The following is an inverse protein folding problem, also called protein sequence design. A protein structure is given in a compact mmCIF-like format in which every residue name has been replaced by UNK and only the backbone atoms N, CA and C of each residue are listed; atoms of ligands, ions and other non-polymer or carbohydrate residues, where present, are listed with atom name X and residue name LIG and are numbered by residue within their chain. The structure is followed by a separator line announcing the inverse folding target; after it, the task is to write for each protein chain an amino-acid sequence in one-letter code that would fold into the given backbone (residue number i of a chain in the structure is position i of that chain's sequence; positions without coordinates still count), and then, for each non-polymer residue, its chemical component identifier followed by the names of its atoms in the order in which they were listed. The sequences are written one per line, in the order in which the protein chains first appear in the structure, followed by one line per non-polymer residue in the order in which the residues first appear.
data_IF_378213778687
#
_entry.id   IF_378213778687
#
_cell.length_a   1.000
_cell.length_b   1.000
_cell.length_c   1.000
_cell.angle_alpha   90.00
_cell.angle_beta   90.00
_cell.angle_gamma   90.00
#
_symmetry.space_group_name_H-M   'P 1'
#
loop_
_entity.id
_entity.type
_entity.pdbx_description
1 polymer ?
#
# COMPACT_ATOMS: atom_id res chain seq x y z
N UNK A 1 52.76 30.41 40.22
CA UNK A 1 51.22 30.50 40.11
C UNK A 1 50.84 30.56 38.59
N UNK A 2 50.66 29.15 37.91
CA UNK A 2 50.59 29.21 36.31
C UNK A 2 49.64 28.01 35.91
N UNK A 3 48.34 28.79 35.64
CA UNK A 3 47.43 27.95 35.09
C UNK A 3 47.56 27.00 33.53
N UNK A 4 47.44 25.56 33.97
CA UNK A 4 47.08 25.17 32.77
C UNK A 4 45.84 25.38 31.83
N UNK A 5 45.47 26.37 30.90
CA UNK A 5 44.78 26.20 29.89
C UNK A 5 44.60 24.53 29.45
N UNK A 6 43.86 23.89 29.61
CA UNK A 6 43.72 22.34 28.82
C UNK A 6 43.47 23.04 27.23
N UNK A 7 43.83 22.38 26.46
CA UNK A 7 43.55 22.80 25.05
C UNK A 7 42.58 21.30 24.49
N UNK A 8 41.03 22.04 24.94
CA UNK A 8 39.74 20.90 23.75
C UNK A 8 40.22 21.42 22.45
N UNK A 9 40.74 20.73 21.67
CA UNK A 9 40.82 20.33 20.26
C UNK A 9 41.17 19.24 19.70
N UNK A 10 40.73 18.20 19.25
CA UNK A 10 40.67 17.12 18.54
C UNK A 10 39.70 15.82 18.90
N UNK A 11 38.37 15.95 18.80
CA UNK A 11 37.35 14.81 18.54
C UNK A 11 36.08 14.89 17.31
N UNK A 12 36.39 15.23 16.79
CA UNK A 12 35.59 15.23 15.09
C UNK A 12 35.94 14.79 13.98
N UNK A 13 37.02 14.22 13.76
CA UNK A 13 37.40 13.84 12.29
C UNK A 13 37.32 12.36 12.40
N UNK A 14 37.53 11.74 13.29
CA UNK A 14 37.17 10.03 13.24
C UNK A 14 35.82 9.48 12.88
N UNK A 15 34.76 10.19 13.82
CA UNK A 15 33.63 9.91 13.51
C UNK A 15 33.01 9.55 12.02
N UNK A 16 33.24 10.42 11.46
CA UNK A 16 32.60 10.73 10.25
C UNK A 16 33.58 9.68 8.89
N UNK A 17 35.30 9.23 9.31
CA UNK A 17 35.11 8.06 8.63
C UNK A 17 35.00 6.86 8.55
N UNK A 18 34.86 6.68 10.08
CA UNK A 18 33.98 5.51 10.96
C UNK A 18 32.49 5.27 9.88
N UNK A 19 32.00 6.01 9.90
CA UNK A 19 30.60 6.18 8.95
C UNK A 19 30.71 5.88 7.45
N UNK A 20 31.44 6.56 7.21
CA UNK A 20 31.58 6.35 5.91
C UNK A 20 32.38 5.18 5.23
N UNK A 21 33.56 4.42 6.04
CA UNK A 21 34.07 2.91 5.74
C UNK A 21 33.14 2.25 6.12
N UNK A 22 31.91 2.47 7.07
CA UNK A 22 30.98 1.34 7.49
C UNK A 22 30.24 1.20 6.22
N UNK A 23 29.71 2.10 5.50
CA UNK A 23 28.85 2.47 4.27
C UNK A 23 29.52 1.86 3.22
N UNK A 24 30.56 1.99 2.85
CA UNK A 24 31.33 1.56 1.87
C UNK A 24 31.68 -0.35 1.62
N UNK A 25 31.89 -0.96 2.97
CA UNK A 25 31.82 -2.25 3.41
C UNK A 25 30.87 -3.04 2.68
N UNK A 26 29.36 -2.43 3.16
CA UNK A 26 28.43 -2.55 2.78
C UNK A 26 27.90 -3.33 1.31
N UNK A 27 29.17 -2.42 0.49
CA UNK A 27 28.15 -2.44 -1.45
C UNK A 27 28.39 -3.98 -2.07
N UNK A 28 29.14 -5.06 -1.40
CA UNK A 28 29.60 -6.61 -2.05
C UNK A 28 29.13 -7.27 -1.06
N UNK A 29 28.63 -7.68 -0.16
CA UNK A 29 28.40 -9.10 0.66
C UNK A 29 26.39 -9.40 1.01
N UNK A 30 26.47 -9.91 -0.44
CA UNK A 30 25.35 -10.89 -0.26
C UNK A 30 25.53 -11.81 0.53
N UNK A 31 24.17 -11.90 1.57
CA UNK A 31 24.20 -12.61 2.68
C UNK A 31 23.64 -14.05 2.36
N UNK A 32 24.16 -15.42 2.65
CA UNK A 32 24.04 -16.45 2.10
C UNK A 32 22.72 -16.85 3.16
N UNK A 33 21.75 -17.06 2.32
CA UNK A 33 20.37 -17.46 3.34
C UNK A 33 20.42 -18.93 3.53
N UNK A 34 20.25 -18.96 5.26
CA UNK A 34 19.61 -20.53 5.21
C UNK A 34 17.89 -20.49 6.21
N UNK A 35 18.08 -21.89 6.35
CA UNK A 35 16.43 -22.12 6.72
C UNK A 35 15.91 -21.11 8.18
N UNK A 36 16.75 -21.56 9.16
CA UNK A 36 16.92 -20.32 10.02
C UNK A 36 16.44 -19.00 9.87
N UNK A 37 17.33 -18.32 8.88
CA UNK A 37 17.21 -17.40 8.28
C UNK A 37 15.89 -16.72 7.74
N UNK A 38 15.51 -17.59 6.97
CA UNK A 38 13.73 -17.65 6.34
C UNK A 38 12.84 -17.88 6.96
N UNK A 39 13.62 -18.87 8.09
CA UNK A 39 11.79 -18.78 9.54
C UNK A 39 12.15 -17.44 10.01
N UNK A 40 12.88 -16.63 10.37
CA UNK A 40 13.29 -15.40 11.52
C UNK A 40 12.50 -14.52 10.10
N UNK A 41 12.35 -14.87 9.32
CA UNK A 41 12.35 -13.32 8.08
C UNK A 41 10.85 -13.44 7.96
N UNK A 42 9.98 -14.78 8.05
CA UNK A 42 8.64 -15.03 8.01
C UNK A 42 7.81 -14.29 9.35
N UNK A 43 8.35 -15.28 10.67
CA UNK A 43 7.80 -14.67 11.77
C UNK A 43 7.87 -13.25 11.59
N UNK A 44 9.17 -12.10 11.47
CA UNK A 44 8.87 -10.90 11.22
C UNK A 44 8.25 -10.62 10.50
N UNK A 45 7.53 -10.52 9.20
CA UNK A 45 6.84 -10.54 8.59
C UNK A 45 5.18 -10.93 9.44
N UNK A 46 5.06 -11.92 9.74
CA UNK A 46 3.94 -12.08 10.24
C UNK A 46 3.55 -11.28 11.32
N UNK A 47 4.21 -10.95 12.32
CA UNK A 47 4.39 -9.65 13.87
C UNK A 47 3.89 -8.84 12.80
N UNK A 48 4.95 -7.67 11.94
CA UNK A 48 4.76 -6.54 11.16
C UNK A 48 3.94 -6.48 10.28
N UNK A 49 3.17 -7.58 9.75
CA UNK A 49 1.98 -7.77 8.47
C UNK A 49 2.01 -6.51 7.78
N UNK A 50 3.30 -6.34 6.76
CA UNK A 50 3.21 -5.30 5.65
C UNK A 50 2.16 -5.57 4.63
N UNK A 51 1.72 -6.03 4.51
CA UNK A 51 0.18 -6.69 3.68
C UNK A 51 -0.58 -6.15 4.05
N UNK A 52 -0.74 -5.52 5.13
CA UNK A 52 -2.12 -4.57 5.62
C UNK A 52 -2.09 -3.20 4.56
N UNK A 53 -1.18 -2.93 4.50
CA UNK A 53 -0.84 -1.81 3.65
C UNK A 53 -0.82 -1.90 2.34
N UNK A 54 -1.21 -0.62 1.38
CA UNK A 54 -1.28 -0.88 -0.36
C UNK A 54 -0.04 -1.39 -1.05
N UNK A 55 0.12 -1.89 -1.72
CA UNK A 55 1.75 -2.03 -2.73
C UNK A 55 1.58 -0.90 -3.28
N UNK A 56 3.43 -0.75 -2.89
CA UNK A 56 3.39 0.51 -3.51
C UNK A 56 3.31 2.01 -2.70
N UNK A 57 2.43 1.61 -1.09
CA UNK A 57 2.19 2.64 -0.44
C UNK A 57 3.70 3.18 0.42
N UNK A 58 3.89 4.35 1.09
CA UNK A 58 5.34 4.95 1.65
C UNK A 58 5.26 4.06 3.04
N UNK A 59 4.19 3.29 3.72
CA UNK A 59 3.43 2.84 4.91
C UNK A 59 4.51 1.54 4.71
N UNK A 60 3.81 0.99 3.89
CA UNK A 60 4.65 -0.30 3.28
C UNK A 60 5.96 -0.59 3.62
N UNK A 61 6.55 0.72 2.63
CA UNK A 61 8.11 0.80 2.40
C UNK A 61 9.05 0.94 4.08
N UNK A 62 8.34 2.07 4.80
CA UNK A 62 8.52 1.99 6.22
C UNK A 62 8.51 0.80 6.95
N UNK A 63 7.43 -0.22 6.68
CA UNK A 63 7.00 -1.44 7.74
C UNK A 63 8.47 -2.48 7.34
N UNK A 64 9.01 -2.32 5.90
CA UNK A 64 9.82 -3.04 5.16
C UNK A 64 11.10 -2.63 5.62
N UNK A 65 11.67 -1.50 6.11
CA UNK A 65 12.65 -0.81 6.30
C UNK A 65 12.96 -1.08 7.90
N UNK A 66 11.94 -1.33 8.66
CA UNK A 66 11.87 -1.66 10.05
C UNK A 66 11.79 -3.37 10.27
N UNK A 67 11.34 -3.98 9.42
CA UNK A 67 11.81 -5.55 9.34
C UNK A 67 13.38 -5.58 9.75
N UNK A 68 13.71 -5.25 8.20
CA UNK A 68 15.22 -4.85 7.78
C UNK A 68 16.20 -5.04 8.76
N UNK A 69 15.54 -3.85 9.96
CA UNK A 69 16.34 -3.19 11.01
C UNK A 69 16.11 -4.22 12.24
N UNK A 70 15.30 -5.01 12.34
CA UNK A 70 15.29 -5.50 13.68
C UNK A 70 15.68 -7.27 13.03
N UNK A 71 15.81 -7.28 11.77
CA UNK A 71 16.07 -9.08 11.55
C UNK A 71 18.02 -8.62 11.58
N UNK A 72 18.63 -6.99 11.36
CA UNK A 72 19.97 -6.77 11.46
C UNK A 72 20.06 -6.70 12.94
N UNK A 73 19.38 -6.41 14.05
CA UNK A 73 19.43 -6.36 15.75
C UNK A 73 20.03 -8.17 15.61
N UNK A 74 19.19 -8.83 15.35
CA UNK A 74 19.60 -10.55 15.88
C UNK A 74 20.72 -10.81 15.86
N UNK A 75 20.76 -11.18 17.13
CA UNK A 75 22.53 -11.54 17.28
C UNK A 75 22.46 -13.20 16.53
N UNK A 76 21.95 -14.14 16.54
CA UNK A 76 21.39 -15.34 16.10
C UNK A 76 20.43 -15.59 15.29
N UNK A 77 20.55 -15.86 14.25
CA UNK A 77 21.21 -16.28 13.21
C UNK A 77 21.35 -14.87 12.92
N UNK A 78 22.82 -14.11 12.44
CA UNK A 78 23.08 -12.78 12.70
C UNK A 78 23.07 -12.34 11.07
N UNK A 79 22.39 -11.58 10.79
CA UNK A 79 21.85 -11.03 9.69
C UNK A 79 22.78 -9.88 9.09
N UNK A 80 22.64 -9.37 7.54
CA UNK A 80 22.84 -8.35 7.06
C UNK A 80 22.46 -8.10 5.75
N UNK A 81 21.60 -7.26 5.88
CA UNK A 81 20.22 -7.32 4.58
C UNK A 81 20.09 -6.30 4.75
N UNK A 82 19.16 -6.03 3.85
CA UNK A 82 18.89 -4.45 3.37
C UNK A 82 17.15 -4.56 2.96
N UNK A 83 16.49 -3.53 3.21
CA UNK A 83 14.86 -3.74 2.79
C UNK A 83 14.77 -4.55 1.59
N UNK A 84 15.10 -3.97 0.31
CA UNK A 84 15.13 -5.14 -0.94
C UNK A 84 15.39 -6.30 -0.74
N UNK A 85 16.51 -6.72 0.21
CA UNK A 85 17.09 -8.06 -0.12
C UNK A 85 15.98 -8.80 0.70
N UNK A 86 15.22 -8.20 1.61
CA UNK A 86 14.40 -9.07 2.49
C UNK A 86 13.11 -8.89 1.53
N UNK A 87 12.59 -8.28 1.16
CA UNK A 87 11.28 -8.47 0.22
C UNK A 87 11.39 -9.38 -0.82
N UNK A 88 12.60 -9.06 -1.33
CA UNK A 88 13.07 -10.54 -2.57
C UNK A 88 13.42 -11.78 -2.20
N UNK A 89 13.54 -12.07 -0.99
CA UNK A 89 14.20 -13.22 -0.59
C UNK A 89 12.16 -13.57 0.27
N UNK A 90 11.64 -12.60 0.98
CA UNK A 90 10.33 -13.49 0.48
C UNK A 90 9.18 -13.86 -0.39
N UNK A 91 9.38 -12.98 -1.41
CA UNK A 91 8.66 -13.16 -2.88
C UNK A 91 9.44 -14.62 -3.53
N UNK A 92 10.40 -14.63 -2.96
CA UNK A 92 11.05 -16.17 -3.89
C UNK A 92 10.73 -17.09 -2.95
N UNK A 93 10.89 -17.06 -1.51
CA UNK A 93 10.28 -18.25 -0.63
C UNK A 93 8.37 -18.39 -1.16
N UNK A 94 7.78 -17.60 -0.92
CA UNK A 94 6.19 -17.26 -1.62
C UNK A 94 6.00 -18.38 -2.60
N UNK A 95 7.16 -17.94 -3.92
CA UNK A 95 7.12 -18.44 -5.22
C UNK A 95 7.17 -20.12 -5.17
N UNK A 96 8.19 -19.98 -4.24
CA UNK A 96 8.60 -21.58 -4.27
C UNK A 96 7.59 -22.61 -3.38
N UNK A 97 7.19 -21.86 -2.50
CA UNK A 97 5.74 -22.54 -1.52
C UNK A 97 4.69 -22.53 -2.84
N UNK A 98 4.22 -21.60 -3.18
CA UNK A 98 2.96 -22.13 -4.42
C UNK A 98 3.49 -22.94 -5.43
N UNK A 99 4.75 -22.88 -5.73
CA UNK A 99 5.14 -23.98 -6.78
C UNK A 99 4.61 -25.67 -6.39
N UNK A 100 5.28 -25.52 -5.16
CA UNK A 100 5.24 -26.60 -4.30
C UNK A 100 3.64 -27.44 -4.46
N UNK A 101 3.18 -25.94 -3.66
CA UNK A 101 2.06 -26.74 -3.36
C UNK A 101 0.35 -26.98 -4.55
N UNK A 102 0.81 -26.43 -5.71
CA UNK A 102 0.56 -26.49 -7.04
C UNK A 102 1.03 -28.14 -7.77
N UNK A 103 1.78 -28.38 -7.47
CA UNK A 103 2.47 -29.70 -7.83
C UNK A 103 2.17 -30.62 -6.74
N UNK A 104 2.08 -30.57 -5.71
CA UNK A 104 0.85 -31.64 -4.84
C UNK A 104 -0.69 -31.62 -5.36
N UNK A 105 -0.97 -30.90 -5.26
CA UNK A 105 -2.31 -30.79 -5.58
C UNK A 105 -2.45 -31.79 -7.45
N UNK A 106 -1.49 -31.49 -8.56
CA UNK A 106 -1.25 -32.18 -9.81
C UNK A 106 -0.80 -33.26 -9.35
N UNK A 107 0.15 -33.91 -8.35
CA UNK A 107 0.45 -35.02 -7.79
C UNK A 107 -0.73 -35.97 -7.59
N UNK A 108 -1.30 -37.03 -8.14
CA UNK A 108 -2.32 -37.91 -8.01
C UNK A 108 -1.47 -38.60 -6.89
N UNK A 109 -2.05 -38.36 -5.01
CA UNK A 109 -1.64 -39.28 -3.90
C UNK A 109 -0.24 -39.68 -3.53
N UNK A 110 0.19 -38.55 -3.77
CA UNK A 110 1.95 -38.13 -3.25
C UNK A 110 1.74 -38.32 -1.75
N UNK A 111 1.59 -39.32 -0.90
CA UNK A 111 2.20 -38.84 0.73
C UNK A 111 2.12 -36.83 0.87
N UNK A 112 1.74 -36.05 1.32
CA UNK A 112 1.72 -35.14 1.82
C UNK A 112 3.46 -35.60 2.83
N UNK A 113 4.21 -35.13 2.77
CA UNK A 113 5.34 -34.89 3.83
C UNK A 113 4.83 -34.04 5.00
N UNK A 114 4.83 -33.96 6.38
CA UNK A 114 4.61 -33.33 7.11
C UNK A 114 4.87 -31.86 7.10
N UNK A 115 4.04 -30.64 7.12
CA UNK A 115 4.74 -29.36 7.21
C UNK A 115 5.60 -28.97 8.29
N UNK A 116 6.20 -28.75 7.34
CA UNK A 116 7.59 -27.65 8.24
C UNK A 116 7.01 -26.36 8.52
N UNK A 117 7.78 -26.05 9.69
CA UNK A 117 7.50 -25.10 10.23
C UNK A 117 7.58 -23.79 9.39
N UNK A 118 8.75 -23.52 8.27
CA UNK A 118 9.03 -22.86 7.59
C UNK A 118 7.11 -22.34 6.51
N UNK A 119 6.66 -23.96 6.52
CA UNK A 119 5.48 -24.23 5.27
C UNK A 119 4.39 -23.67 5.86
N UNK A 120 4.26 -23.72 7.17
CA UNK A 120 3.26 -23.63 7.62
C UNK A 120 3.23 -21.78 8.26
N UNK A 121 4.00 -20.98 8.50
CA UNK A 121 4.47 -19.63 8.03
C UNK A 121 3.76 -18.87 6.83
N UNK A 122 4.83 -19.95 5.70
CA UNK A 122 4.66 -19.08 4.32
C UNK A 122 3.03 -19.24 3.93
N UNK A 123 2.29 -20.40 4.50
CA UNK A 123 0.93 -20.36 4.76
C UNK A 123 0.00 -19.47 4.62
N UNK A 124 0.34 -19.23 6.29
CA UNK A 124 0.09 -17.84 6.85
C UNK A 124 -0.13 -16.51 6.38
N UNK A 125 1.09 -16.29 6.11
CA UNK A 125 1.55 -15.05 5.30
C UNK A 125 0.49 -15.08 3.91
N UNK A 126 0.79 -16.01 3.52
CA UNK A 126 -0.18 -16.00 2.03
C UNK A 126 -1.43 -15.72 1.83
N UNK A 127 -2.19 -16.65 3.17
CA UNK A 127 -3.71 -16.25 3.42
C UNK A 127 -4.08 -14.88 3.54
N UNK A 128 -2.94 -13.98 4.77
CA UNK A 128 -3.13 -13.07 5.11
C UNK A 128 -3.03 -12.24 3.94
N UNK A 129 -2.02 -11.97 3.26
CA UNK A 129 -2.17 -10.89 2.46
C UNK A 129 -3.34 -11.56 1.41
N UNK A 130 -3.90 -12.65 0.86
CA UNK A 130 -4.83 -12.40 -0.10
C UNK A 130 -6.36 -11.96 1.09
N UNK A 131 -6.16 -12.05 1.79
CA UNK A 131 -7.38 -11.48 2.57
C UNK A 131 -7.38 -10.27 2.74
N UNK A 132 -6.23 -9.22 2.95
CA UNK A 132 -5.92 -8.03 2.75
C UNK A 132 -6.35 -7.75 1.21
N UNK A 133 -6.22 -8.53 0.27
CA UNK A 133 -6.10 -7.97 -1.17
C UNK A 133 -7.61 -8.28 -1.55
N UNK A 134 -8.44 -8.66 -0.90
CA UNK A 134 -9.18 -8.82 -1.15
C UNK A 134 -10.45 -7.95 -0.64
N UNK A 135 -10.53 -7.66 0.81
CA UNK A 135 -10.88 -6.18 1.79
C UNK A 135 -10.41 -4.86 0.55
N UNK A 136 -9.34 -4.88 0.07
CA UNK A 136 -9.09 -3.71 -0.45
C UNK A 136 -9.71 -3.53 -1.97
N UNK A 137 -9.98 -4.94 -2.65
CA UNK A 137 -10.70 -4.89 -3.98
C UNK A 137 -12.38 -4.77 -3.32
N UNK A 138 -12.63 -5.02 -2.37
CA UNK A 138 -14.32 -4.63 -1.97
C UNK A 138 -14.57 -3.14 -1.72
N UNK A 139 -13.49 -2.60 -0.35
CA UNK A 139 -13.51 -1.10 -0.40
C UNK A 139 -13.68 -0.25 -1.57
N UNK A 140 -12.77 -0.75 -2.68
CA UNK A 140 -12.12 -0.15 -4.03
C UNK A 140 -14.00 -0.07 -4.60
N UNK A 141 -14.17 -1.21 -4.94
CA UNK A 141 -15.41 -1.08 -5.54
C UNK A 141 -16.77 -1.10 -5.35
N UNK A 142 -16.98 -0.39 -3.44
CA UNK A 142 -17.59 0.23 -2.74
C UNK A 142 -17.91 1.23 -3.41
N UNK A 143 -16.63 1.94 -3.03
CA UNK A 143 -16.38 3.77 -3.79
C UNK A 143 -16.72 3.92 -4.61
N UNK A 144 -16.21 2.94 -6.01
CA UNK A 144 -16.59 3.41 -7.23
C UNK A 144 -18.26 3.26 -7.49
N UNK A 145 -18.76 2.22 -6.90
CA UNK A 145 -20.52 2.30 -7.16
C UNK A 145 -21.33 3.49 -6.48
N UNK A 146 -20.40 4.03 -5.08
CA UNK A 146 -20.73 5.41 -4.79
C UNK A 146 -20.52 6.33 -5.50
N UNK A 147 -19.47 6.50 -6.20
CA UNK A 147 -19.18 7.73 -6.83
C UNK A 147 -20.36 7.45 -7.69
N UNK A 148 -20.10 6.21 -9.01
CA UNK A 148 -21.21 6.25 -9.99
C UNK A 148 -22.57 6.49 -9.62
N UNK A 149 -23.41 6.17 -8.78
CA UNK A 149 -24.64 6.41 -7.98
C UNK A 149 -24.42 7.77 -8.04
N UNK A 150 -23.97 8.91 -7.20
CA UNK A 150 -23.49 9.98 -7.24
C UNK A 150 -23.56 11.18 -8.33
N UNK A 151 -23.09 10.59 -9.12
CA UNK A 151 -22.71 11.06 -10.44
C UNK A 151 -23.99 10.94 -11.24
N UNK A 152 -24.35 9.63 -11.26
CA UNK A 152 -26.33 9.29 -11.83
C UNK A 152 -27.56 10.50 -10.73
N UNK A 153 -27.03 10.38 -9.85
CA UNK A 153 -28.12 11.35 -9.24
C UNK A 153 -27.81 12.73 -9.82
N UNK A 154 -26.60 13.49 -9.67
CA UNK A 154 -26.41 14.81 -10.46
C UNK A 154 -26.96 15.12 -11.72
N UNK A 155 -26.73 13.91 -12.37
CA UNK A 155 -27.29 14.40 -13.67
C UNK A 155 -28.58 14.25 -13.83
N UNK A 156 -29.63 13.68 -13.11
CA UNK A 156 -30.70 13.75 -13.06
C UNK A 156 -31.22 15.12 -12.39
N UNK A 157 -30.52 15.33 -11.42
CA UNK A 157 -30.74 16.48 -10.67
C UNK A 157 -30.25 17.74 -11.86
N UNK A 158 -29.58 17.34 -12.42
CA UNK A 158 -29.13 18.54 -13.66
C UNK A 158 -30.26 18.69 -14.83
N UNK A 159 -30.96 17.40 -14.74
CA UNK A 159 -32.10 17.22 -16.08
C UNK A 159 -33.53 17.83 -15.41
N UNK A 160 -33.22 17.46 -14.12
CA UNK A 160 -34.95 18.47 -13.71
C UNK A 160 -34.76 19.76 -13.50
N UNK A 161 -33.47 20.08 -13.23
CA UNK A 161 -33.00 21.84 -13.05
C UNK A 161 -33.39 22.05 -14.65
N UNK A 162 -32.67 21.83 -15.34
CA UNK A 162 -33.21 22.03 -16.86
C UNK A 162 -35.04 22.14 -17.68
N UNK A 163 -35.63 21.05 -16.98
CA UNK A 163 -36.97 21.16 -17.40
C UNK A 163 -37.52 22.04 -16.66
N UNK A 164 -37.01 22.43 -15.39
CA UNK A 164 -37.70 23.35 -14.64
C UNK A 164 -37.46 24.89 -15.20
N UNK A 165 -36.69 24.97 -15.66
CA UNK A 165 -36.00 26.33 -16.57
C UNK A 165 -36.72 26.42 -17.91
N UNK A 166 -37.07 25.43 -18.36
CA UNK A 166 -37.75 25.45 -19.86
C UNK A 166 -39.19 25.20 -19.89
N UNK A 167 -39.93 25.35 -18.73
CA UNK A 167 -41.23 25.27 -18.08
C UNK A 167 -41.34 26.77 -17.73
N UNK A 168 -40.68 26.99 -17.22
CA UNK A 168 -40.51 28.67 -16.04
C UNK A 168 -40.35 29.57 -17.81
N UNK A 169 -39.84 29.46 -18.71
CA UNK A 169 -39.61 30.17 -20.08
C UNK A 169 -40.50 30.23 -20.92
N UNK A 170 -41.66 29.26 -21.05
CA UNK A 170 -42.41 28.75 -21.58
C UNK A 170 -43.91 29.53 -20.67
N UNK A 171 -43.97 29.65 -19.19
CA UNK A 171 -44.75 30.29 -18.61
C UNK A 171 -44.81 32.13 -18.63
N UNK A 172 -43.25 32.38 -19.08
CA UNK A 172 -42.94 33.97 -19.25
C UNK A 172 -43.52 34.10 -20.75
N UNK A 173 -43.13 33.27 -21.76
CA UNK A 173 -43.64 33.54 -23.21
C UNK A 173 -45.25 33.56 -23.07
N UNK A 174 -45.77 32.87 -22.60
CA UNK A 174 -47.19 32.62 -22.75
C UNK A 174 -48.26 34.02 -21.96
N UNK A 175 -47.51 34.22 -20.93
CA UNK A 175 -47.77 35.33 -20.23
C UNK A 175 -47.54 36.67 -20.48
N UNK A 176 -46.54 36.65 -21.72
CA UNK A 176 -46.27 38.35 -22.33
C UNK A 176 -47.23 38.77 -23.89
N UNK A 177 -47.47 37.34 -23.94
CA UNK A 177 -48.55 36.72 -25.53
C UNK A 177 -49.93 37.74 -25.07
N UNK A 178 -50.55 37.42 -23.68
CA UNK A 178 -51.60 37.60 -23.15
C UNK A 178 -52.04 39.01 -23.27
N UNK A 179 -50.68 39.54 -22.48
CA UNK A 179 -50.45 41.24 -22.36
C UNK A 179 -50.54 42.00 -23.61
N UNK A 180 -49.98 41.07 -24.38
CA UNK A 180 -49.99 41.84 -26.33
C UNK A 180 -51.27 42.28 -26.43
N UNK A 181 -52.11 41.24 -26.55
CA UNK A 181 -53.36 41.06 -26.89
C UNK A 181 -54.33 41.80 -26.17
N UNK A 182 -53.68 41.98 -24.77
CA UNK A 182 -54.81 43.21 -23.82
C UNK A 182 -54.61 44.30 -24.56
N UNK A 183 -53.98 44.60 -24.33
CA UNK A 183 -53.34 46.10 -25.37
C UNK A 183 -53.45 46.25 -25.89
N UNK A 184 -53.92 45.19 -27.60
CA UNK A 184 -53.60 45.87 -29.30
C UNK A 184 -55.93 45.52 -28.87
N UNK A 185 -56.60 45.32 -28.06
CA UNK A 185 -57.57 45.08 -27.67
C UNK A 185 -58.36 46.71 -27.02
N UNK A 186 -57.51 47.35 -26.30
CA UNK A 186 -57.64 48.30 -25.65
C UNK A 186 -57.64 50.04 -26.52
N UNK A 187 -56.26 49.88 -27.86
CA UNK A 187 -56.46 51.18 -28.88
C UNK A 187 -57.57 50.70 -29.42
N UNK A 188 -58.86 50.09 -29.83
CA UNK A 188 -59.56 50.11 -31.08
C UNK A 188 -61.28 51.14 -30.48
N UNK A 189 -60.79 51.82 -29.26
CA UNK A 189 -62.06 53.05 -28.64
C UNK A 189 -61.40 53.92 -28.86
#
# INVERSE_FOLDING_TARGET
MESKVCKLTSINTDCKNIIIGTLFIFRNYSMKWSEEHDLMLCREVLVMEPFKHPKQSRERGEIWGEIAQNLNGLSVPKFTVRTRSVRDRLTLLLRKYKEKVRNEEQGFGMKCDEETELEMALSEIMEKEQAADLERKENTNTLTNRNENDKASAEESRLKALERLGQTKKRNADSCDEVIKQKSRRSIW
#
